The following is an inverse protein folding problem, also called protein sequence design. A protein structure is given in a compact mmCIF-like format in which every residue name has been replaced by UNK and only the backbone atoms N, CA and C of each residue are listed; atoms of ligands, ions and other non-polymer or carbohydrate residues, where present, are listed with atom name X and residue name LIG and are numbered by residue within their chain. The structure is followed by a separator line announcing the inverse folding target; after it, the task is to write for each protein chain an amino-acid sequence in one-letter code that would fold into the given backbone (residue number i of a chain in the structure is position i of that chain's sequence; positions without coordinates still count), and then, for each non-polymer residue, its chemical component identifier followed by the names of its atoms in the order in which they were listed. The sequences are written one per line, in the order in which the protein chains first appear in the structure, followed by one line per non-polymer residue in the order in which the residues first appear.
data_IF_781399219975
#
_entry.id   IF_781399219975
#
_cell.length_a   1.000
_cell.length_b   1.000
_cell.length_c   1.000
_cell.angle_alpha   90.00
_cell.angle_beta   90.00
_cell.angle_gamma   90.00
#
_symmetry.space_group_name_H-M   'P 1'
#
loop_
_entity.id
_entity.type
_entity.pdbx_description
1 polymer ?
#
# COMPACT_ATOMS: atom_id res chain seq x y z
N UNK A 1 -11.61 47.29 19.40
CA UNK A 1 -10.81 45.98 19.22
C UNK A 1 -11.54 45.23 20.08
N UNK A 2 -12.26 43.97 20.05
CA UNK A 2 -12.52 43.24 20.96
C UNK A 2 -11.66 42.72 20.51
N UNK A 3 -11.35 42.00 22.18
CA UNK A 3 -10.13 40.48 22.57
C UNK A 3 -10.52 39.54 22.22
N UNK A 4 -10.29 38.56 21.53
CA UNK A 4 -10.83 37.38 21.25
C UNK A 4 -9.89 36.58 21.94
N UNK A 5 -10.81 36.58 22.86
CA UNK A 5 -10.49 35.40 24.14
C UNK A 5 -10.05 33.83 23.21
N UNK A 6 -8.69 33.32 23.26
CA UNK A 6 -8.67 31.98 22.75
C UNK A 6 -8.97 31.27 23.56
N UNK A 7 -10.23 30.03 22.73
CA UNK A 7 -11.06 29.28 24.09
C UNK A 7 -10.17 28.28 24.73
N UNK A 8 -10.42 27.77 26.17
CA UNK A 8 -9.50 26.87 27.14
C UNK A 8 -9.26 25.20 26.32
N UNK A 9 -7.66 25.23 26.46
CA UNK A 9 -7.28 23.77 25.97
C UNK A 9 -8.47 22.68 26.55
N UNK A 10 -8.91 22.34 25.42
CA UNK A 10 -10.06 21.00 25.82
C UNK A 10 -9.09 20.21 26.24
N UNK A 11 -10.21 19.58 27.77
CA UNK A 11 -9.34 18.74 28.88
C UNK A 11 -9.56 17.30 28.00
N UNK A 12 -8.73 16.43 28.17
CA UNK A 12 -8.68 15.49 27.43
C UNK A 12 -9.57 14.24 27.60
N UNK A 13 -10.07 13.98 26.49
CA UNK A 13 -11.44 12.99 26.44
C UNK A 13 -10.75 11.80 26.77
N UNK A 14 -11.45 11.21 28.12
CA UNK A 14 -11.17 9.94 28.75
C UNK A 14 -11.51 8.90 27.66
N UNK A 15 -10.57 8.23 26.78
CA UNK A 15 -10.95 7.04 25.89
C UNK A 15 -10.72 5.91 26.17
N UNK A 16 -10.54 5.80 27.34
CA UNK A 16 -10.07 4.37 27.87
C UNK A 16 -10.72 3.18 27.57
N UNK A 17 -12.28 3.29 27.78
CA UNK A 17 -13.11 2.52 28.21
C UNK A 17 -13.07 1.90 26.50
N UNK A 18 -12.79 2.76 25.26
CA UNK A 18 -13.29 2.77 23.67
C UNK A 18 -12.08 2.05 23.55
N UNK A 19 -10.77 2.06 24.05
CA UNK A 19 -9.86 1.43 23.63
C UNK A 19 -9.62 -0.15 23.82
N UNK A 20 -10.43 -0.55 24.84
CA UNK A 20 -10.94 -1.81 24.62
C UNK A 20 -11.55 -3.01 24.21
N UNK A 21 -12.54 -2.12 23.61
CA UNK A 21 -13.67 -2.66 23.15
C UNK A 21 -13.39 -3.81 21.31
N UNK A 22 -12.66 -2.98 20.51
CA UNK A 22 -12.01 -3.88 19.69
C UNK A 22 -11.69 -5.56 20.35
N UNK A 23 -10.82 -5.55 20.95
CA UNK A 23 -10.35 -6.96 21.97
C UNK A 23 -11.43 -7.62 22.02
N UNK A 24 -12.12 -6.91 22.90
CA UNK A 24 -13.61 -7.71 23.51
C UNK A 24 -14.49 -8.16 22.45
N UNK A 25 -14.50 -7.46 21.18
CA UNK A 25 -16.15 -7.81 20.30
C UNK A 25 -14.56 -9.02 19.40
N UNK A 26 -13.27 -9.09 19.19
CA UNK A 26 -12.58 -9.98 18.81
C UNK A 26 -12.77 -11.36 19.63
N UNK A 27 -12.68 -11.18 20.96
CA UNK A 27 -13.07 -12.24 21.58
C UNK A 27 -14.59 -12.40 21.57
N UNK A 28 -15.34 -12.12 22.04
CA UNK A 28 -16.45 -12.49 21.86
C UNK A 28 -16.76 -13.38 20.74
N UNK A 29 -16.50 -12.37 19.47
CA UNK A 29 -16.24 -13.50 18.35
C UNK A 29 -15.51 -14.97 17.79
N UNK A 30 -14.78 -14.45 18.51
CA UNK A 30 -13.65 -16.00 18.58
C UNK A 30 -14.62 -16.90 19.39
N UNK A 31 -15.07 -16.72 20.27
CA UNK A 31 -16.08 -17.36 21.39
C UNK A 31 -17.11 -17.80 21.24
N UNK A 32 -17.80 -17.25 19.80
CA UNK A 32 -19.41 -17.80 19.00
C UNK A 32 -18.58 -18.83 18.14
N UNK A 33 -17.45 -18.22 17.51
CA UNK A 33 -16.94 -19.22 16.28
C UNK A 33 -16.31 -20.57 17.03
N UNK A 34 -16.18 -20.77 18.22
CA UNK A 34 -15.83 -22.13 18.71
C UNK A 34 -17.01 -22.83 18.67
N UNK A 35 -17.85 -22.19 19.78
CA UNK A 35 -19.28 -22.70 20.01
C UNK A 35 -20.11 -23.02 18.72
N UNK A 36 -20.07 -22.15 17.39
CA UNK A 36 -20.55 -22.91 16.26
C UNK A 36 -19.33 -23.92 15.69
N UNK A 37 -18.57 -24.32 15.94
CA UNK A 37 -17.58 -25.19 15.27
C UNK A 37 -18.53 -26.42 16.15
N UNK A 38 -18.62 -26.53 17.24
CA UNK A 38 -18.70 -27.61 18.00
C UNK A 38 -20.37 -27.78 17.87
N UNK A 39 -21.52 -26.98 17.96
CA UNK A 39 -22.83 -27.45 17.16
C UNK A 39 -22.70 -28.28 15.88
N UNK A 40 -22.36 -27.16 14.92
CA UNK A 40 -22.66 -28.12 13.42
C UNK A 40 -21.27 -27.44 12.62
N UNK A 41 -20.25 -28.45 11.91
CA UNK A 41 -19.29 -27.90 11.94
C UNK A 41 -19.14 -27.59 10.12
N UNK A 42 -20.67 -28.11 9.45
CA UNK A 42 -20.80 -27.98 8.39
C UNK A 42 -21.11 -26.70 7.89
N UNK A 43 -22.68 -26.43 8.38
CA UNK A 43 -23.16 -25.14 8.79
C UNK A 43 -21.89 -24.04 9.01
N UNK A 44 -21.22 -24.12 10.04
CA UNK A 44 -20.06 -23.02 10.41
C UNK A 44 -19.07 -23.06 9.16
N UNK A 45 -19.07 -23.98 8.57
CA UNK A 45 -18.09 -23.80 7.17
C UNK A 45 -18.87 -23.28 6.29
N UNK A 46 -20.17 -22.97 5.82
CA UNK A 46 -20.29 -22.04 5.37
C UNK A 46 -20.77 -20.87 5.06
N UNK A 47 -21.29 -20.90 6.10
CA UNK A 47 -20.99 -19.49 6.93
C UNK A 47 -19.53 -18.38 7.30
N UNK A 48 -18.46 -19.72 7.84
CA UNK A 48 -17.69 -18.70 7.40
C UNK A 48 -16.87 -18.28 6.14
N UNK A 49 -16.90 -19.19 5.24
CA UNK A 49 -17.02 -19.32 3.59
C UNK A 49 -17.00 -17.89 3.11
N UNK A 50 -18.50 -17.91 3.68
CA UNK A 50 -19.28 -16.35 3.35
C UNK A 50 -18.44 -14.90 3.85
N UNK A 51 -18.49 -15.31 5.17
CA UNK A 51 -17.48 -14.01 5.85
C UNK A 51 -16.48 -13.69 5.45
N UNK A 52 -15.44 -14.80 5.19
CA UNK A 52 -14.22 -14.61 4.34
C UNK A 52 -14.20 -14.30 3.20
N UNK A 53 -15.40 -14.36 2.40
CA UNK A 53 -15.58 -13.97 0.77
C UNK A 53 -15.80 -12.48 1.27
N UNK A 54 -16.41 -12.10 1.77
CA UNK A 54 -16.96 -11.05 2.18
C UNK A 54 -15.52 -9.83 2.13
N UNK A 55 -15.01 -9.72 3.71
CA UNK A 55 -13.69 -9.53 4.15
C UNK A 55 -12.56 -9.37 3.23
N UNK A 56 -12.23 -10.30 1.97
CA UNK A 56 -11.77 -10.59 1.59
C UNK A 56 -11.64 -9.71 -0.28
N UNK A 57 -13.49 -9.64 -0.65
CA UNK A 57 -13.76 -8.43 -1.74
C UNK A 57 -13.42 -6.79 -0.71
N UNK A 58 -13.51 -6.76 0.15
CA UNK A 58 -12.71 -5.91 0.90
C UNK A 58 -11.47 -5.11 1.08
N UNK A 59 -10.75 -5.97 1.30
CA UNK A 59 -9.10 -5.52 0.86
C UNK A 59 -8.35 -5.92 -0.56
N UNK A 60 -9.32 -6.90 -1.48
CA UNK A 60 -8.65 -6.48 -3.14
C UNK A 60 -9.46 -5.46 -3.59
N UNK A 61 -10.39 -4.89 -3.05
CA UNK A 61 -11.13 -3.48 -3.73
C UNK A 61 -10.23 -2.58 -2.96
N UNK A 62 -9.95 -2.43 -2.01
CA UNK A 62 -8.58 -1.88 -1.26
C UNK A 62 -7.52 -1.59 -2.08
N UNK A 63 -6.89 -2.44 -2.02
CA UNK A 63 -5.01 -3.00 -3.30
C UNK A 63 -5.98 -2.07 -4.73
N UNK A 64 -7.18 -2.88 -5.29
CA UNK A 64 -7.15 -2.38 -6.64
C UNK A 64 -7.48 -0.69 -6.73
N UNK A 65 -8.05 -0.07 -5.41
CA UNK A 65 -8.01 1.85 -5.51
C UNK A 65 -6.61 1.94 -4.92
N UNK A 66 -6.03 1.50 -4.47
CA UNK A 66 -4.50 1.74 -4.13
C UNK A 66 -4.13 2.12 -5.48
N UNK A 67 -3.99 0.80 -6.33
CA UNK A 67 -3.82 1.14 -8.07
C UNK A 67 -3.88 1.87 -8.63
N UNK A 68 -5.47 2.41 -8.57
CA UNK A 68 -5.69 3.39 -9.03
C UNK A 68 -5.50 4.66 -9.02
N UNK A 69 -5.25 4.67 -7.93
CA UNK A 69 -4.62 6.15 -7.01
C UNK A 69 -3.16 6.79 -7.76
N UNK A 70 -2.44 5.42 -7.94
CA UNK A 70 -1.18 5.77 -8.18
C UNK A 70 -1.09 5.85 -9.91
N UNK A 71 -2.44 5.08 -10.57
CA UNK A 71 -2.19 5.58 -11.77
C UNK A 71 -2.92 6.74 -12.47
N UNK A 72 -3.35 7.43 -11.48
CA UNK A 72 -4.41 8.44 -12.06
C UNK A 72 -3.94 9.63 -11.45
N UNK A 73 -2.89 10.04 -10.57
CA UNK A 73 -2.21 11.14 -10.08
C UNK A 73 -3.09 11.74 -9.02
N UNK A 74 -4.49 10.96 -8.75
CA UNK A 74 -5.42 12.01 -8.50
C UNK A 74 -5.29 12.51 -6.70
N UNK A 75 -5.00 14.06 -6.75
CA UNK A 75 -4.53 14.90 -5.97
C UNK A 75 -6.01 15.00 -4.70
N UNK A 76 -7.40 14.55 -5.15
CA UNK A 76 -7.97 14.86 -3.93
C UNK A 76 -8.09 13.76 -3.13
N UNK A 77 -7.54 12.17 -3.16
CA UNK A 77 -7.35 11.27 -2.89
C UNK A 77 -6.56 10.69 -1.69
N UNK A 78 -5.80 12.23 -1.17
CA UNK A 78 -4.64 11.97 -0.31
C UNK A 78 -4.60 11.50 0.90
N UNK A 79 -5.94 11.67 1.73
CA UNK A 79 -6.32 11.59 3.27
C UNK A 79 -6.99 10.14 2.81
N UNK A 80 -7.33 9.62 1.84
CA UNK A 80 -8.17 8.27 1.80
C UNK A 80 -6.97 7.17 1.60
N UNK A 81 -6.20 7.38 0.86
CA UNK A 81 -5.01 6.86 0.50
C UNK A 81 -4.19 5.84 1.55
N UNK A 82 -3.98 6.65 2.49
CA UNK A 82 -3.70 5.67 3.58
C UNK A 82 -4.57 4.77 4.54
N UNK A 83 -5.89 4.89 4.15
CA UNK A 83 -6.80 3.88 4.64
C UNK A 83 -6.88 3.25 4.10
N UNK A 84 -6.77 3.08 2.74
CA UNK A 84 -6.63 1.85 1.67
C UNK A 84 -5.62 1.29 1.69
N UNK A 85 -4.01 2.07 1.90
CA UNK A 85 -3.36 1.15 2.16
C UNK A 85 -3.15 0.11 3.35
N UNK A 86 -3.51 0.84 4.44
CA UNK A 86 -3.64 0.01 5.41
C UNK A 86 -4.88 -1.13 5.21
N UNK A 87 -6.36 -1.00 4.96
CA UNK A 87 -6.77 -1.89 4.59
C UNK A 87 -6.63 -3.07 3.82
N UNK A 88 -5.38 -2.78 2.52
CA UNK A 88 -4.84 -3.67 1.62
C UNK A 88 -3.73 -4.59 2.20
N UNK A 89 -3.07 -4.10 3.23
CA UNK A 89 -2.14 -4.72 4.03
C UNK A 89 -2.59 -5.99 4.57
N UNK A 90 -4.16 -5.66 4.62
CA UNK A 90 -4.75 -6.55 6.23
C UNK A 90 -5.02 -8.29 4.51
N UNK A 91 -5.34 -7.97 3.41
CA UNK A 91 -5.16 -8.76 3.10
C UNK A 91 -3.97 -10.23 2.75
N UNK A 92 -2.74 -9.59 2.82
CA UNK A 92 -1.88 -10.60 3.43
C UNK A 92 -1.96 -11.26 4.61
N UNK A 93 -1.21 -11.46 5.63
CA UNK A 93 -1.04 -12.12 6.94
C UNK A 93 -1.97 -12.58 7.36
N UNK A 94 -3.00 -11.60 7.92
CA UNK A 94 -4.16 -11.44 8.33
C UNK A 94 -5.47 -12.61 8.09
N UNK A 95 -5.28 -12.18 6.48
CA UNK A 95 -6.56 -13.04 5.54
C UNK A 95 -5.75 -14.66 5.36
N UNK A 96 -4.93 -14.76 5.23
CA UNK A 96 -4.20 -15.73 5.40
C UNK A 96 -3.71 -16.58 6.09
N UNK A 97 -3.78 -16.59 7.59
CA UNK A 97 -4.58 -16.86 8.82
C UNK A 97 -5.55 -16.94 8.95
N UNK A 98 -7.07 -16.60 8.86
CA UNK A 98 -8.54 -16.88 8.20
C UNK A 98 -8.81 -18.10 7.64
N UNK A 99 -7.52 -18.01 6.22
CA UNK A 99 -8.35 -18.93 5.22
C UNK A 99 -7.74 -20.32 5.92
N UNK A 100 -7.02 -21.15 6.97
CA UNK A 100 -6.54 -21.63 7.87
C UNK A 100 -7.74 -22.82 7.93
N UNK A 101 -8.74 -22.26 8.87
CA UNK A 101 -9.84 -22.77 9.34
C UNK A 101 -11.03 -23.25 7.94
N UNK A 102 -10.54 -22.85 7.00
CA UNK A 102 -11.53 -22.98 5.51
C UNK A 102 -10.67 -24.05 4.89
N UNK A 103 -9.06 -23.65 5.00
CA UNK A 103 -8.34 -25.08 4.66
C UNK A 103 -8.50 -26.45 5.06
N UNK A 104 -9.33 -26.46 6.17
CA UNK A 104 -9.81 -27.84 7.13
C UNK A 104 -10.61 -28.60 6.88
N UNK A 105 -11.83 -27.33 6.92
CA UNK A 105 -12.79 -28.00 6.44
C UNK A 105 -13.01 -27.85 5.01
N UNK A 106 -12.51 -27.45 3.89
CA UNK A 106 -12.49 -27.67 2.54
C UNK A 106 -12.70 -29.08 2.23
N UNK A 107 -12.62 -30.43 2.39
CA UNK A 107 -13.74 -31.65 1.97
C UNK A 107 -14.69 -31.29 2.28
N UNK A 108 -15.40 -30.96 3.45
CA UNK A 108 -16.50 -31.02 4.24
C UNK A 108 -17.51 -30.30 3.20
N UNK A 109 -16.69 -28.59 2.83
CA UNK A 109 -17.62 -27.73 2.28
C UNK A 109 -17.69 -27.63 0.78
N UNK A 110 -16.61 -28.44 0.16
CA UNK A 110 -16.42 -28.62 -1.44
C UNK A 110 -17.05 -30.03 -2.04
N UNK A 111 -18.33 -29.75 -2.29
CA UNK A 111 -18.68 -31.31 -2.99
C UNK A 111 -18.00 -32.13 -3.74
N UNK A 112 -17.09 -31.08 -4.76
CA UNK A 112 -16.26 -31.81 -5.98
C UNK A 112 -14.62 -32.32 -4.58
N UNK A 113 -14.20 -31.55 -4.02
CA UNK A 113 -13.16 -32.64 -3.23
C UNK A 113 -13.90 -34.10 -2.23
N UNK A 114 -15.19 -33.74 -1.63
CA UNK A 114 -15.46 -34.87 -1.16
C UNK A 114 -16.14 -36.07 -2.09
N UNK A 115 -16.33 -36.06 -3.05
CA UNK A 115 -16.47 -37.32 -4.72
C UNK A 115 -15.04 -37.40 -4.79
N UNK A 116 -14.00 -36.51 -5.09
CA UNK A 116 -12.54 -37.21 -5.77
C UNK A 116 -11.91 -38.02 -4.06
N UNK A 117 -12.39 -37.91 -2.62
CA UNK A 117 -11.95 -38.42 -2.11
C UNK A 117 -13.05 -40.12 -1.82
N UNK A 118 -14.18 -39.86 -2.53
CA UNK A 118 -15.17 -41.24 -2.17
C UNK A 118 -15.10 -42.25 -3.87
N UNK A 119 -13.97 -41.62 -5.11
CA UNK A 119 -13.90 -42.16 -6.08
C UNK A 119 -14.79 -42.42 -6.86
N UNK A 120 -16.03 -41.31 -7.05
CA UNK A 120 -16.99 -40.96 -7.88
C UNK A 120 -16.59 -40.28 -8.70
N UNK A 121 -16.03 -40.13 -9.78
CA UNK A 121 -15.90 -38.81 -10.77
C UNK A 121 -16.92 -38.95 -11.49
N UNK A 122 -17.25 -38.09 -11.50
CA UNK A 122 -18.42 -38.02 -12.72
C UNK A 122 -17.24 -36.89 -14.02
N UNK A 123 -17.76 -37.41 -15.53
CA UNK A 123 -17.15 -36.68 -16.35
C UNK A 123 -17.45 -35.36 -16.31
N UNK A 124 -18.04 -34.54 -15.86
CA UNK A 124 -17.43 -33.32 -15.77
C UNK A 124 -16.32 -32.76 -14.95
N UNK A 125 -16.14 -33.62 -13.97
CA UNK A 125 -14.74 -33.54 -13.02
C UNK A 125 -13.40 -34.11 -13.97
N UNK A 126 -13.77 -35.31 -14.55
CA UNK A 126 -12.74 -35.71 -15.34
C UNK A 126 -11.91 -34.54 -16.33
N UNK A 127 -12.63 -33.76 -16.95
CA UNK A 127 -11.89 -32.50 -18.11
C UNK A 127 -10.89 -31.21 -17.51
N UNK A 128 -11.83 -31.15 -16.19
CA UNK A 128 -10.65 -30.09 -15.14
C UNK A 128 -10.22 -30.85 -13.83
N UNK A 129 -9.65 -32.15 -14.26
CA UNK A 129 -8.99 -32.66 -13.27
C UNK A 129 -7.83 -31.54 -12.44
N UNK A 130 -6.99 -31.14 -14.04
CA UNK A 130 -5.16 -30.82 -13.97
C UNK A 130 -5.74 -29.53 -13.03
N UNK A 131 -7.05 -29.40 -12.37
CA UNK A 131 -7.30 -27.83 -11.86
C UNK A 131 -8.11 -27.67 -10.45
N UNK A 132 -9.28 -28.93 -10.86
CA UNK A 132 -9.55 -29.36 -9.60
C UNK A 132 -8.74 -30.58 -8.50
N UNK A 133 -7.65 -30.60 -8.88
CA UNK A 133 -6.88 -31.20 -7.86
C UNK A 133 -7.18 -30.99 -6.57
N UNK A 134 -6.25 -31.51 -5.40
CA UNK A 134 -5.87 -31.04 -3.69
C UNK A 134 -5.28 -29.93 -4.06
N UNK A 135 -4.14 -30.59 -4.17
CA UNK A 135 -2.98 -29.55 -4.26
C UNK A 135 -2.99 -28.59 -4.98
N UNK A 136 -3.20 -28.02 -6.37
CA UNK A 136 -3.51 -27.32 -7.17
C UNK A 136 -4.41 -26.09 -6.88
N UNK A 137 -5.39 -26.70 -5.43
CA UNK A 137 -6.37 -26.15 -5.12
C UNK A 137 -5.48 -25.21 -4.24
N UNK A 138 -4.75 -25.38 -2.93
CA UNK A 138 -3.89 -25.26 -1.96
C UNK A 138 -2.91 -23.88 -2.65
N UNK A 139 -2.12 -25.09 -3.80
CA UNK A 139 -1.19 -23.88 -4.75
C UNK A 139 -1.87 -22.38 -5.31
N UNK A 140 -2.98 -22.82 -6.17
CA UNK A 140 -2.90 -21.48 -6.37
C UNK A 140 -3.75 -20.47 -5.53
N UNK A 141 -4.43 -20.98 -4.16
CA UNK A 141 -4.73 -20.25 -3.26
C UNK A 141 -3.12 -19.45 -2.44
N UNK A 142 -2.73 -20.25 -2.50
CA UNK A 142 -1.20 -19.90 -1.52
C UNK A 142 -0.34 -18.81 -2.93
N UNK A 143 -0.31 -19.45 -4.23
CA UNK A 143 -0.05 -18.32 -5.22
C UNK A 143 -0.58 -16.61 -5.04
N UNK A 144 -1.79 -16.72 -5.14
CA UNK A 144 -2.98 -15.50 -5.22
C UNK A 144 -2.35 -14.61 -3.86
N UNK A 145 -2.14 -15.60 -2.62
CA UNK A 145 -2.09 -14.82 -1.29
C UNK A 145 -0.53 -14.21 -1.43
N UNK A 146 0.72 -14.89 -1.97
CA UNK A 146 1.66 -14.44 -2.30
C UNK A 146 1.74 -12.83 -2.96
N UNK A 147 0.86 -13.07 -4.20
CA UNK A 147 1.01 -12.13 -5.22
C UNK A 147 0.61 -10.71 -4.77
N UNK A 148 -0.63 -10.99 -3.68
CA UNK A 148 -2.06 -9.82 -2.72
C UNK A 148 -0.67 -9.36 -1.91
N UNK A 149 -0.01 -10.10 -1.22
CA UNK A 149 0.62 -9.79 0.01
C UNK A 149 2.02 -8.79 -0.57
N UNK A 150 3.08 -9.48 -1.24
CA UNK A 150 4.28 -8.95 -2.18
C UNK A 150 4.10 -7.10 -2.49
N UNK A 151 2.10 -7.39 -3.36
CA UNK A 151 2.01 -6.41 -3.98
C UNK A 151 1.44 -5.03 -3.05
N UNK A 152 0.65 -5.36 -1.82
CA UNK A 152 0.45 -4.63 -1.28
C UNK A 152 1.26 -4.00 -0.29
N UNK A 153 2.37 -4.90 0.29
CA UNK A 153 3.82 -4.31 1.37
C UNK A 153 4.66 -3.66 0.43
N UNK A 154 4.93 -3.89 -0.82
CA UNK A 154 5.96 -3.54 -1.86
C UNK A 154 5.41 -1.46 -1.46
N UNK A 155 4.15 -1.84 -2.09
CA UNK A 155 3.50 -0.31 -2.03
C UNK A 155 3.25 0.50 -0.96
N UNK A 156 2.72 -0.38 0.34
CA UNK A 156 3.41 0.60 1.38
C UNK A 156 4.36 0.94 1.87
N UNK A 157 5.54 -0.12 1.46
CA UNK A 157 6.88 0.06 1.86
C UNK A 157 7.49 1.20 1.18
N UNK A 158 7.21 1.64 0.21
CA UNK A 158 7.52 3.02 -0.81
C UNK A 158 7.36 4.12 -0.52
N UNK A 159 5.08 3.92 0.13
CA UNK A 159 4.81 4.91 0.79
C UNK A 159 5.01 5.79 1.87
N UNK A 160 5.81 4.70 2.91
CA UNK A 160 6.73 5.60 4.16
C UNK A 160 7.82 5.95 3.52
N UNK A 161 8.06 5.55 2.60
CA UNK A 161 9.82 5.90 2.68
C UNK A 161 9.99 7.39 1.73
N UNK A 162 8.50 7.49 0.96
CA UNK A 162 8.42 9.00 0.10
C UNK A 162 8.09 10.26 1.00
N UNK A 163 7.56 9.57 2.63
CA UNK A 163 6.98 10.49 3.85
C UNK A 163 8.22 11.20 4.65
N UNK A 164 9.08 9.83 4.89
CA UNK A 164 10.66 10.17 5.16
C UNK A 164 11.47 11.31 4.34
N UNK A 165 11.24 11.08 2.93
CA UNK A 165 12.45 11.45 2.27
C UNK A 165 11.95 12.74 1.56
N UNK A 166 10.42 13.10 1.66
CA UNK A 166 10.04 14.11 0.84
C UNK A 166 9.85 14.35 -0.72
N UNK A 167 11.10 13.81 -1.08
CA UNK A 167 11.68 13.94 -2.66
C UNK A 167 10.68 13.18 -3.16
N UNK A 168 10.22 14.11 -4.73
CA UNK A 168 9.32 13.88 -5.75
C UNK A 168 9.76 12.94 -7.08
N UNK A 169 10.99 12.22 -6.82
CA UNK A 169 11.92 11.06 -7.48
C UNK A 169 11.01 9.60 -6.49
N UNK A 170 10.76 9.58 -5.81
CA UNK A 170 10.04 8.36 -5.19
C UNK A 170 8.39 8.41 -5.60
N UNK A 171 7.79 9.44 -5.99
CA UNK A 171 6.61 9.45 -6.58
C UNK A 171 6.02 8.84 -7.92
N UNK A 172 7.62 9.40 -9.32
CA UNK A 172 7.80 9.17 -9.75
C UNK A 172 8.16 7.17 -10.19
N UNK A 173 8.50 6.57 -9.60
CA UNK A 173 8.81 5.24 -8.94
C UNK A 173 7.54 4.50 -8.62
N UNK A 174 6.81 4.84 -7.48
CA UNK A 174 5.53 4.32 -7.89
C UNK A 174 4.59 3.94 -8.82
N UNK A 175 4.96 4.51 -9.87
CA UNK A 175 4.47 4.65 -11.17
C UNK A 175 4.70 3.55 -11.87
N UNK A 176 6.00 2.84 -12.14
CA UNK A 176 6.54 1.87 -12.68
C UNK A 176 7.12 1.09 -12.02
N UNK A 177 7.18 0.22 -10.75
CA UNK A 177 7.55 -0.38 -9.49
C UNK A 177 8.61 -0.68 -9.53
N UNK A 178 9.33 0.36 -8.89
CA UNK A 178 10.43 0.18 -7.46
C UNK A 178 11.27 0.87 -8.00
N UNK A 179 12.27 1.73 -6.42
CA UNK A 179 13.78 1.58 -6.58
C UNK A 179 13.73 3.04 -6.47
N UNK A 180 13.65 3.66 -5.27
CA UNK A 180 13.97 5.30 -5.23
C UNK A 180 15.68 5.29 -4.68
N UNK A 181 16.64 5.64 -5.94
CA UNK A 181 17.80 5.57 -5.28
C UNK A 181 18.09 6.33 -4.13
N UNK A 182 19.14 5.60 -3.35
CA UNK A 182 19.41 6.88 -2.00
C UNK A 182 20.24 8.12 -2.94
N UNK A 183 19.08 9.38 -2.44
CA UNK A 183 19.96 10.62 -3.02
C UNK A 183 20.95 10.04 -1.56
N UNK A 184 22.65 10.47 -2.32
CA UNK A 184 23.16 10.50 -0.92
C UNK A 184 23.46 11.70 -0.32
N UNK A 185 22.74 12.34 0.51
CA UNK A 185 23.48 13.23 1.56
C UNK A 185 24.27 12.84 2.26
N UNK A 186 25.34 13.18 2.42
CA UNK A 186 26.35 12.82 3.31
C UNK A 186 25.46 12.05 4.83
N UNK A 187 26.37 11.04 5.46
CA UNK A 187 26.14 11.02 6.87
C UNK A 187 26.02 9.24 7.33
N UNK A 188 27.19 8.70 7.37
CA UNK A 188 26.60 7.27 8.02
C UNK A 188 25.80 7.10 8.82
N UNK A 189 24.78 6.08 8.40
CA UNK A 189 24.43 5.18 9.45
C UNK A 189 23.94 3.66 8.95
N UNK A 190 24.49 2.55 9.82
CA UNK A 190 24.57 1.25 9.20
C UNK A 190 23.31 0.69 10.22
N UNK A 191 22.13 0.07 9.06
CA UNK A 191 20.74 -0.39 9.30
C UNK A 191 20.63 -2.18 8.83
N UNK A 192 21.00 -2.72 10.27
CA UNK A 192 20.30 -3.95 10.53
C UNK A 192 18.95 -4.66 10.26
N UNK A 193 18.94 -5.23 8.75
CA UNK A 193 17.66 -5.56 8.82
C UNK A 193 17.77 -6.26 7.36
N UNK A 194 18.56 -7.07 7.11
CA UNK A 194 19.13 -7.43 5.65
C UNK A 194 18.25 -8.82 5.82
N UNK A 195 17.63 -9.60 6.69
CA UNK A 195 17.14 -10.83 6.37
C UNK A 195 15.79 -10.78 5.95
N UNK A 196 14.92 -9.86 5.81
CA UNK A 196 14.01 -10.11 4.97
C UNK A 196 14.10 -9.88 3.64
N UNK A 197 15.05 -8.95 3.10
CA UNK A 197 15.30 -8.48 1.77
C UNK A 197 15.66 -9.66 1.10
N UNK A 198 15.94 -10.81 1.35
CA UNK A 198 16.13 -11.75 0.06
C UNK A 198 15.12 -12.57 -0.20
N UNK A 199 14.05 -12.96 0.56
CA UNK A 199 12.73 -13.68 -0.40
C UNK A 199 12.32 -13.13 -1.36
N UNK A 200 11.77 -11.78 -1.05
CA UNK A 200 11.11 -11.16 -1.98
C UNK A 200 11.89 -10.50 -3.28
N UNK A 201 12.89 -10.64 -3.22
CA UNK A 201 14.22 -9.98 -4.56
C UNK A 201 14.15 -10.79 -5.20
N UNK A 202 14.37 -12.24 -5.05
CA UNK A 202 15.03 -13.15 -5.75
C UNK A 202 13.60 -14.13 -6.95
N UNK A 203 12.05 -13.52 -6.08
CA UNK A 203 11.08 -13.86 -6.78
C UNK A 203 10.96 -12.69 -7.77
N UNK A 204 11.37 -11.66 -7.70
CA UNK A 204 10.78 -10.54 -8.44
C UNK A 204 11.82 -10.71 -10.01
N UNK A 205 13.11 -11.17 -9.50
CA UNK A 205 13.89 -11.33 -10.27
C UNK A 205 14.13 -12.12 -11.44
N UNK A 206 13.25 -13.16 -10.76
CA UNK A 206 12.53 -14.45 -11.87
C UNK A 206 11.46 -14.21 -12.87
N UNK A 207 10.91 -12.91 -12.51
CA UNK A 207 9.20 -12.94 -12.96
C UNK A 207 9.88 -11.87 -13.77
N UNK A 208 10.96 -11.14 -13.99
CA UNK A 208 10.78 -10.22 -15.21
C UNK A 208 12.19 -9.69 -15.21
N UNK A 209 13.03 -10.92 -16.31
CA UNK A 209 14.11 -10.82 -16.60
C UNK A 209 14.11 -10.62 -18.37
N UNK A 210 13.21 -9.75 -18.42
CA UNK A 210 13.30 -9.55 -20.22
C UNK A 210 12.76 -8.42 -20.80
N UNK A 211 13.24 -7.06 -20.19
CA UNK A 211 13.08 -5.78 -20.64
C UNK A 211 14.22 -4.79 -20.28
N UNK A 212 15.20 -4.88 -20.59
CA UNK A 212 16.57 -4.42 -20.65
C UNK A 212 17.01 -4.55 -22.28
N UNK A 213 16.88 -3.23 -22.31
CA UNK A 213 17.09 -1.97 -23.59
C UNK A 213 16.17 -1.03 -24.04
N UNK A 214 16.41 0.16 -23.82
CA UNK A 214 16.92 0.84 -24.13
C UNK A 214 16.95 2.46 -23.92
N UNK A 215 16.83 3.25 -22.68
CA UNK A 215 16.89 4.62 -22.83
C UNK A 215 17.97 5.45 -22.20
N UNK A 216 18.67 5.54 -22.84
CA UNK A 216 19.51 6.84 -22.64
C UNK A 216 18.43 8.19 -23.13
N UNK A 217 18.10 8.98 -21.56
CA UNK A 217 17.38 10.13 -22.16
C UNK A 217 17.96 11.05 -21.28
N UNK A 218 18.04 12.18 -21.87
CA UNK A 218 18.68 13.14 -21.62
C UNK A 218 18.65 13.99 -19.68
N UNK A 219 19.47 14.10 -19.14
CA UNK A 219 19.87 14.99 -17.95
C UNK A 219 18.76 16.64 -18.85
N UNK A 220 17.77 16.58 -18.29
CA UNK A 220 17.21 18.44 -18.11
C UNK A 220 17.44 18.91 -16.85
N UNK A 221 18.29 19.87 -16.47
CA UNK A 221 19.00 20.78 -15.72
C UNK A 221 17.62 21.03 -14.32
N UNK A 222 18.04 20.69 -13.40
CA UNK A 222 16.67 21.02 -12.33
C UNK A 222 17.10 22.89 -12.05
N UNK A 223 15.81 23.53 -12.58
CA UNK A 223 16.17 24.92 -11.48
C UNK A 223 15.83 24.71 -10.61
N UNK A 224 16.61 24.41 -9.15
CA UNK A 224 16.37 24.85 -8.10
C UNK A 224 17.27 25.61 -7.74
N UNK A 225 16.49 26.62 -7.23
CA UNK A 225 17.42 27.66 -6.91
C UNK A 225 18.49 27.62 -5.82
N UNK A 226 20.00 28.67 -5.87
CA UNK A 226 21.01 28.65 -4.94
C UNK A 226 20.61 29.92 -4.19
N UNK A 227 20.02 29.51 -2.49
CA UNK A 227 20.72 30.35 -1.55
C UNK A 227 22.23 30.62 -1.31
N UNK A 228 22.78 31.65 -1.46
CA UNK A 228 24.22 31.96 -0.94
C UNK A 228 25.08 31.14 -0.73
N UNK A 229 26.20 31.35 -1.86
CA UNK A 229 27.87 31.28 -1.96
C UNK A 229 28.41 32.94 -2.18
N UNK A 230 29.35 32.61 -0.75
CA UNK A 230 29.40 34.17 -0.61
C UNK A 230 30.61 34.72 -1.69
N UNK A 231 30.83 35.96 -1.38
CA UNK A 231 31.86 36.95 -1.99
C UNK A 231 32.38 37.40 -3.56
N UNK A 232 32.15 37.87 -4.29
CA UNK A 232 32.73 38.72 -5.18
C UNK A 232 32.59 40.21 -4.63
N UNK A 233 33.90 40.97 -4.03
CA UNK A 233 34.07 42.27 -4.15
C UNK A 233 33.44 43.08 -4.51
N UNK A 234 33.04 44.04 -3.88
CA UNK A 234 33.75 45.22 -3.93
C UNK A 234 33.25 46.48 -4.86
N UNK A 235 32.17 47.32 -5.16
CA UNK A 235 32.00 48.55 -5.57
C UNK A 235 30.91 49.03 -4.63
N UNK A 236 30.45 50.38 -4.22
CA UNK A 236 29.11 50.86 -4.01
C UNK A 236 28.52 51.45 -5.72
N UNK A 237 27.37 50.86 -4.97
CA UNK A 237 26.10 51.69 -6.55
C UNK A 237 24.62 51.54 -4.99
N UNK A 238 24.24 53.17 -5.32
CA UNK A 238 23.41 53.94 -4.50
C UNK A 238 21.75 53.47 -4.55
N UNK A 239 21.53 53.56 -3.37
CA UNK A 239 19.80 52.99 -3.29
C UNK A 239 18.75 53.15 -4.16
N UNK A 240 19.23 53.43 -5.11
CA UNK A 240 18.45 54.38 -6.16
C UNK A 240 18.31 53.06 -7.01
N UNK A 241 19.01 52.19 -7.69
CA UNK A 241 19.19 51.58 -8.56
C UNK A 241 18.34 49.76 -8.08
N UNK A 242 18.31 49.58 -7.08
CA UNK A 242 17.40 48.33 -6.03
C UNK A 242 16.53 48.08 -6.45
N UNK A 243 15.51 49.89 -6.28
CA UNK A 243 14.24 49.52 -6.15
C UNK A 243 13.55 49.30 -7.92
N UNK A 244 14.23 50.09 -9.14
CA UNK A 244 13.93 49.41 -10.12
C UNK A 244 14.05 48.38 -10.69
N UNK A 245 15.01 47.60 -10.41
CA UNK A 245 15.23 46.08 -10.40
C UNK A 245 14.14 45.04 -10.19
N UNK A 246 13.09 45.71 -8.67
CA UNK A 246 12.57 45.10 -8.32
C UNK A 246 11.15 45.26 -8.77
N UNK A 247 11.05 46.56 -9.36
CA UNK A 247 9.49 47.07 -9.99
C UNK A 247 9.24 45.84 -11.12
N UNK A 248 10.56 45.88 -12.03
CA UNK A 248 10.16 44.71 -13.23
C UNK A 248 10.30 43.40 -13.45
N UNK A 249 10.83 42.95 -11.72
CA UNK A 249 10.75 41.53 -11.54
C UNK A 249 9.49 40.81 -11.59
N UNK A 250 8.48 41.75 -10.83
CA UNK A 250 6.52 41.91 -10.44
C UNK A 250 5.95 41.57 -11.72
N UNK A 251 5.99 42.46 -12.67
CA UNK A 251 5.04 42.57 -13.48
C UNK A 251 4.96 41.69 -14.92
N UNK A 252 6.26 41.08 -14.72
CA UNK A 252 6.11 39.83 -15.55
C UNK A 252 5.39 38.40 -15.35
N UNK A 253 5.33 38.11 -13.87
CA UNK A 253 4.81 37.22 -13.70
C UNK A 253 3.00 37.04 -13.28
N UNK A 254 2.68 38.38 -13.29
CA UNK A 254 1.36 38.33 -13.30
C UNK A 254 -0.03 38.57 -14.79
N UNK A 255 1.14 38.24 -15.36
CA UNK A 255 0.32 38.74 -17.23
C UNK A 255 0.80 37.21 -18.19
N UNK A 256 0.91 36.40 -17.59
CA UNK A 256 0.88 35.10 -18.21
C UNK A 256 -0.08 34.12 -17.98
N UNK A 257 -1.19 34.03 -17.33
CA UNK A 257 -2.37 33.54 -16.98
C UNK A 257 -3.67 33.86 -17.44
N UNK A 258 -3.48 34.39 -18.67
CA UNK A 258 -4.59 34.41 -19.10
C UNK A 258 -5.02 33.84 -20.57
N UNK A 259 -4.09 33.35 -21.57
CA UNK A 259 -4.49 33.37 -22.69
C UNK A 259 -4.07 31.66 -23.30
N UNK A 260 -4.93 30.68 -23.46
CA UNK A 260 -4.30 29.44 -24.34
C UNK A 260 -3.53 28.37 -23.57
#
# INVERSE_FOLDING_TARGET
MSAHDKPAADAPLDLSRWRKAPNLLLAAGGVLAVVGWIMNPQQFGYSWLFAYMFYLSVCLGALFLVLVHHLFDASWSVPIRRVVEHLACLAGPVMAALFIPIAVLAPKIYEWMRRLQTGEIDHSLHAKQPLFSMPMFYLTAVGCFVIWFVLSHRLRYWSLKQDESGAAGCTYKMRFLGVCPHAHAGGDHVDEGASARMVLHDVWRLVFRRQRLGYTVHRLPCCCHPETAGAVARRGAGKADLLHRLADAGLHCVLGLHQL
#
